data_IF_015090777359
#
_entry.id   IF_015090777359
#
_cell.length_a   1.000
_cell.length_b   1.000
_cell.length_c   1.000
_cell.angle_alpha   90.00
_cell.angle_beta   90.00
_cell.angle_gamma   90.00
#
_symmetry.space_group_name_H-M   'P 1'
#
loop_
_entity.id
_entity.type
_entity.pdbx_description
1 polymer ?
#
# COMPACT_ATOMS: atom_id res chain seq x y z
N UNK A 1 -86.22 -7.45 31.80
CA UNK A 1 -84.93 -7.72 30.94
C UNK A 1 -84.04 -6.51 30.58
N UNK A 2 -83.11 -5.95 31.31
CA UNK A 2 -82.43 -4.59 31.22
C UNK A 2 -81.20 -5.11 30.00
N UNK A 3 -81.39 -4.59 29.12
CA UNK A 3 -79.93 -4.40 28.16
C UNK A 3 -78.59 -3.35 28.43
N UNK A 4 -77.61 -4.22 29.10
CA UNK A 4 -76.15 -3.27 29.35
C UNK A 4 -75.86 -2.55 28.24
N UNK A 5 -75.30 -1.67 27.77
CA UNK A 5 -74.64 -0.94 26.60
C UNK A 5 -73.39 -1.76 26.70
N UNK A 6 -72.94 -1.74 25.41
CA UNK A 6 -71.92 -2.26 24.95
C UNK A 6 -70.33 -0.98 25.07
N UNK A 7 -69.76 -1.17 25.75
CA UNK A 7 -68.88 0.10 25.90
C UNK A 7 -67.79 -0.02 24.46
N UNK A 8 -67.39 0.86 23.83
CA UNK A 8 -66.59 1.37 22.87
C UNK A 8 -65.08 1.80 23.00
N UNK A 9 -64.39 0.52 22.61
CA UNK A 9 -62.96 0.77 22.27
C UNK A 9 -62.18 2.04 21.87
N UNK A 10 -61.55 2.85 22.49
CA UNK A 10 -60.96 4.11 21.71
C UNK A 10 -60.05 3.63 20.93
N UNK A 11 -60.43 4.08 19.54
CA UNK A 11 -59.49 3.90 18.29
C UNK A 11 -58.60 4.28 18.36
N UNK A 12 -57.15 3.83 18.73
CA UNK A 12 -55.68 4.36 18.57
C UNK A 12 -55.49 5.33 17.08
N UNK A 13 -54.82 6.37 17.47
CA UNK A 13 -54.43 7.23 16.32
C UNK A 13 -53.21 6.37 15.66
N UNK A 14 -53.20 6.45 14.85
CA UNK A 14 -51.94 6.16 13.70
C UNK A 14 -50.73 6.92 13.96
N UNK A 15 -49.69 5.98 14.63
CA UNK A 15 -48.54 6.35 15.05
C UNK A 15 -47.54 6.77 13.66
N UNK A 16 -47.18 8.18 13.55
CA UNK A 16 -46.79 8.60 12.52
C UNK A 16 -45.32 7.77 12.10
N UNK A 17 -45.14 6.94 10.81
CA UNK A 17 -44.05 6.67 10.64
C UNK A 17 -43.37 7.32 10.19
N UNK A 18 -42.14 7.02 11.22
CA UNK A 18 -40.51 7.53 11.19
C UNK A 18 -40.16 7.89 9.59
N UNK A 19 -39.61 8.69 9.41
CA UNK A 19 -39.14 8.44 7.60
C UNK A 19 -38.11 7.19 7.84
N UNK A 20 -38.58 6.56 6.53
CA UNK A 20 -37.34 5.41 6.46
C UNK A 20 -36.44 5.97 5.75
N UNK A 21 -35.43 5.87 6.07
CA UNK A 21 -34.08 6.60 5.36
C UNK A 21 -33.96 5.39 4.16
N UNK A 22 -34.43 5.72 3.17
CA UNK A 22 -33.89 5.22 1.55
C UNK A 22 -32.67 5.24 1.25
N UNK A 23 -31.94 3.82 2.03
CA UNK A 23 -30.70 3.68 1.71
C UNK A 23 -30.18 3.63 0.32
N UNK A 24 -30.85 3.62 -0.83
CA UNK A 24 -30.80 3.90 -2.58
C UNK A 24 -30.01 4.29 -2.57
N UNK A 25 -28.52 3.93 -2.13
CA UNK A 25 -27.17 4.13 -2.70
C UNK A 25 -26.64 2.81 -3.01
N UNK A 26 -26.60 2.05 -3.91
CA UNK A 26 -25.58 0.92 -4.65
C UNK A 26 -23.78 1.46 -4.55
N UNK A 27 -23.80 0.79 -3.35
CA UNK A 27 -22.49 0.76 -2.87
C UNK A 27 -21.73 0.69 -4.13
N UNK A 28 -21.04 1.19 -4.86
CA UNK A 28 -20.51 0.84 -6.36
C UNK A 28 -19.39 0.20 -5.68
N UNK A 29 -18.74 -0.93 -5.05
CA UNK A 29 -18.06 -1.47 -4.47
C UNK A 29 -16.80 -1.97 -5.85
N UNK A 30 -15.86 -1.58 -6.39
CA UNK A 30 -14.83 -2.36 -6.82
C UNK A 30 -14.32 -3.71 -6.68
N UNK A 31 -14.90 -4.63 -7.24
CA UNK A 31 -14.82 -6.32 -6.98
C UNK A 31 -13.62 -6.35 -7.67
N UNK A 32 -13.09 -5.85 -8.55
CA UNK A 32 -11.72 -6.37 -8.99
C UNK A 32 -10.53 -5.66 -8.02
N UNK A 33 -10.92 -4.85 -7.09
CA UNK A 33 -9.64 -4.72 -6.32
C UNK A 33 -10.18 -5.26 -4.80
N UNK A 34 -11.01 -5.40 -4.36
CA UNK A 34 -11.33 -6.61 -3.33
C UNK A 34 -10.90 -8.18 -3.45
N UNK A 35 -11.35 -8.66 -4.99
CA UNK A 35 -10.64 -9.57 -5.21
C UNK A 35 -9.39 -10.10 -5.74
N UNK A 36 -8.64 -8.57 -6.13
CA UNK A 36 -7.07 -8.26 -5.54
C UNK A 36 -6.54 -8.38 -4.37
N UNK A 37 -6.82 -7.91 -3.70
CA UNK A 37 -7.00 -7.89 -2.12
C UNK A 37 -6.77 -8.91 -1.70
N UNK A 38 -8.56 -9.98 -2.33
CA UNK A 38 -8.38 -11.21 -1.52
C UNK A 38 -7.19 -12.29 -2.01
N UNK A 39 -6.77 -12.10 -3.40
CA UNK A 39 -6.03 -12.59 -3.99
C UNK A 39 -4.09 -12.34 -3.10
N UNK A 40 -4.12 -11.42 -2.91
CA UNK A 40 -2.52 -11.04 -2.17
C UNK A 40 -2.89 -11.76 -0.60
N UNK A 41 -4.38 -11.44 -0.01
CA UNK A 41 -4.21 -12.23 1.64
C UNK A 41 -3.60 -13.41 1.55
N UNK A 42 -4.45 -14.14 0.22
CA UNK A 42 -4.59 -15.32 0.53
C UNK A 42 -2.72 -16.32 -0.24
N UNK A 43 -2.26 -15.37 -0.91
CA UNK A 43 -0.59 -15.37 -1.17
C UNK A 43 0.06 -14.73 0.13
N UNK A 44 -0.39 -14.22 0.71
CA UNK A 44 0.45 -14.11 2.32
C UNK A 44 0.52 -15.20 3.31
N UNK A 45 -0.80 -15.57 3.19
CA UNK A 45 -1.28 -16.79 3.84
C UNK A 45 -0.27 -17.98 3.25
N UNK A 46 0.19 -17.60 2.26
CA UNK A 46 0.66 -19.19 1.59
C UNK A 46 2.19 -19.59 2.32
N UNK A 47 2.46 -18.23 2.70
CA UNK A 47 3.89 -18.58 3.64
C UNK A 47 3.71 -19.51 5.01
N UNK A 48 2.48 -19.71 5.35
CA UNK A 48 2.32 -20.81 6.50
C UNK A 48 2.55 -22.48 5.86
N UNK A 49 2.30 -22.39 4.63
CA UNK A 49 1.89 -23.79 3.93
C UNK A 49 3.24 -24.62 3.94
N UNK A 50 4.36 -23.83 3.89
CA UNK A 50 5.63 -24.84 4.35
C UNK A 50 6.47 -25.07 3.02
N UNK A 51 6.05 -24.20 1.80
CA UNK A 51 6.89 -24.50 0.68
C UNK A 51 8.16 -24.21 0.67
N UNK A 52 8.95 -23.90 1.62
CA UNK A 52 10.10 -23.53 1.92
C UNK A 52 10.60 -25.24 2.18
N UNK A 53 10.01 -26.09 2.39
CA UNK A 53 10.70 -27.70 2.44
C UNK A 53 10.70 -28.66 0.83
N UNK A 54 9.97 -27.93 -0.03
CA UNK A 54 10.00 -28.33 -1.56
C UNK A 54 11.07 -27.63 -2.48
N UNK A 55 11.45 -27.13 -1.83
CA UNK A 55 12.97 -26.22 -2.74
C UNK A 55 14.00 -27.14 -3.31
N UNK A 56 14.77 -28.07 -2.43
CA UNK A 56 15.28 -29.11 -3.07
C UNK A 56 14.49 -30.12 -4.03
N UNK A 57 12.73 -30.25 -3.61
CA UNK A 57 11.93 -31.41 -4.61
C UNK A 57 12.14 -31.03 -6.24
N UNK A 58 12.84 -32.20 -7.00
CA UNK A 58 12.98 -32.04 -8.23
C UNK A 58 11.87 -31.60 -9.36
N UNK A 59 10.85 -31.90 -9.25
CA UNK A 59 9.21 -31.19 -9.99
C UNK A 59 9.15 -30.14 -9.21
N UNK A 60 9.14 -29.62 -7.73
CA UNK A 60 8.60 -28.34 -7.21
C UNK A 60 9.24 -27.14 -6.93
N UNK A 61 10.58 -27.57 -6.98
CA UNK A 61 11.54 -26.79 -6.46
C UNK A 61 11.76 -25.20 -6.61
N UNK A 62 11.24 -25.27 -7.97
CA UNK A 62 11.32 -23.93 -9.22
C UNK A 62 9.95 -23.15 -8.45
N UNK A 63 9.05 -24.00 -8.51
CA UNK A 63 7.31 -23.07 -7.94
C UNK A 63 7.82 -22.66 -6.28
N UNK A 64 8.05 -23.42 -5.69
CA UNK A 64 8.64 -23.36 -4.34
C UNK A 64 9.72 -22.22 -4.02
N UNK A 65 10.63 -22.05 -4.83
CA UNK A 65 11.35 -20.77 -5.24
C UNK A 65 10.79 -19.74 -5.48
N UNK A 66 9.33 -19.34 -5.64
CA UNK A 66 8.83 -18.39 -6.00
C UNK A 66 8.14 -17.49 -4.75
N UNK A 67 8.56 -18.43 -3.29
CA UNK A 67 7.88 -18.30 -2.43
C UNK A 67 9.05 -17.90 -1.28
N UNK A 68 10.31 -18.15 -1.94
CA UNK A 68 11.29 -17.70 -1.45
C UNK A 68 11.99 -16.27 -1.59
N UNK A 69 12.08 -15.01 -0.67
CA UNK A 69 13.21 -13.70 -0.78
C UNK A 69 14.30 -13.79 -2.04
N UNK A 70 14.58 -13.07 -3.12
CA UNK A 70 15.72 -13.19 -3.93
C UNK A 70 17.06 -12.92 -2.63
N UNK A 71 18.19 -13.58 -2.43
CA UNK A 71 19.41 -13.11 -1.76
C UNK A 71 19.57 -11.53 -1.50
N UNK A 72 19.35 -10.93 -3.05
CA UNK A 72 19.93 -9.48 -2.97
C UNK A 72 19.06 -8.38 -3.85
N UNK A 73 19.48 -8.98 -5.17
CA UNK A 73 19.24 -8.15 -6.21
C UNK A 73 17.87 -9.22 -7.09
N UNK A 74 17.23 -8.65 -7.75
CA UNK A 74 16.06 -9.17 -8.72
C UNK A 74 14.70 -8.58 -8.00
N UNK A 75 13.90 -9.71 -8.38
CA UNK A 75 12.32 -9.67 -7.86
C UNK A 75 11.89 -11.11 -8.05
N UNK A 76 11.08 -11.86 -7.03
CA UNK A 76 10.38 -12.93 -7.67
C UNK A 76 8.66 -12.76 -7.04
N UNK A 77 8.09 -13.38 -7.22
CA UNK A 77 6.52 -13.45 -7.09
C UNK A 77 6.05 -12.94 -5.22
N UNK A 78 7.02 -13.32 -4.61
CA UNK A 78 7.09 -13.32 -2.97
C UNK A 78 7.34 -11.28 -2.82
N UNK A 79 8.47 -11.28 -3.68
CA UNK A 79 8.71 -9.84 -3.37
C UNK A 79 7.98 -8.70 -3.88
N UNK A 80 6.69 -9.27 -4.66
CA UNK A 80 5.75 -8.57 -5.08
C UNK A 80 4.60 -7.70 -3.95
N UNK A 81 4.25 -8.90 -2.89
CA UNK A 81 3.62 -9.10 -2.16
C UNK A 81 3.24 -7.68 -1.27
N UNK A 82 4.31 -7.04 -1.04
CA UNK A 82 4.66 -5.71 -0.44
C UNK A 82 4.31 -4.43 -1.42
N UNK A 83 4.47 -4.46 -2.62
CA UNK A 83 4.27 -3.31 -3.39
C UNK A 83 2.88 -3.65 -4.04
N UNK A 84 2.63 -4.57 -4.20
CA UNK A 84 1.13 -4.94 -3.95
C UNK A 84 -0.14 -4.54 -3.24
N UNK A 85 0.38 -4.87 -2.01
CA UNK A 85 -0.69 -3.88 -0.72
C UNK A 85 -0.38 -1.97 -0.76
N UNK A 86 0.78 -1.56 -1.03
CA UNK A 86 1.06 -0.45 -1.06
C UNK A 86 0.67 0.95 -2.63
N UNK A 87 0.52 -0.58 -3.88
CA UNK A 87 -0.28 0.38 -4.68
C UNK A 87 -1.92 0.40 -4.70
N UNK A 88 -2.17 -0.78 -4.13
CA UNK A 88 -3.76 -1.24 -3.72
C UNK A 88 -4.31 -0.33 -2.99
N UNK A 89 -3.56 0.06 -1.82
CA UNK A 89 -3.96 1.24 -1.27
C UNK A 89 -4.31 2.51 -1.98
N UNK A 90 -2.99 2.81 -2.65
CA UNK A 90 -2.75 4.13 -3.67
C UNK A 90 -4.27 4.04 -4.20
N UNK A 91 -4.28 2.88 -5.07
CA UNK A 91 -6.18 2.78 -6.07
C UNK A 91 -7.34 3.22 -5.17
N UNK A 92 -6.99 2.89 -4.05
CA UNK A 92 -8.52 3.21 -3.22
C UNK A 92 -8.29 4.56 -2.76
N UNK A 93 -6.90 5.38 -2.43
CA UNK A 93 -7.03 6.81 -2.04
C UNK A 93 -8.03 7.48 -2.91
N UNK A 94 -8.03 7.93 -3.98
CA UNK A 94 -8.80 8.95 -4.63
C UNK A 94 -10.18 8.42 -4.65
N UNK A 95 -10.52 7.20 -4.53
CA UNK A 95 -12.21 7.11 -4.13
C UNK A 95 -12.67 7.21 -2.82
N UNK A 96 -11.71 7.03 -1.62
CA UNK A 96 -12.18 7.56 -0.39
C UNK A 96 -12.35 8.81 -0.25
N UNK A 97 -11.30 9.59 -0.96
CA UNK A 97 -11.04 11.12 -0.96
C UNK A 97 -12.51 11.68 -1.31
N UNK A 98 -12.85 11.04 -3.03
CA UNK A 98 -14.08 11.83 -3.27
C UNK A 98 -15.03 11.49 -2.61
N UNK A 99 -15.37 10.40 -1.93
CA UNK A 99 -16.63 9.58 -1.19
C UNK A 99 -16.84 11.17 -0.02
N UNK A 100 -15.44 11.27 0.86
CA UNK A 100 -15.58 12.18 1.58
C UNK A 100 -15.55 14.16 1.30
N UNK A 101 -15.52 14.30 0.06
CA UNK A 101 -15.84 15.29 -0.53
C UNK A 101 -17.27 15.74 -0.46
N UNK A 102 -17.65 14.67 -1.33
CA UNK A 102 -19.48 14.45 -1.39
C UNK A 102 -20.17 14.28 0.12
N UNK A 103 -19.68 13.84 1.00
CA UNK A 103 -19.97 14.16 2.57
C UNK A 103 -19.54 15.18 3.07
N UNK A 104 -19.17 16.84 2.02
CA UNK A 104 -18.93 17.84 2.55
C UNK A 104 -17.81 17.98 3.65
N UNK A 105 -16.52 16.86 3.45
CA UNK A 105 -15.13 17.06 4.30
C UNK A 105 -14.36 18.39 4.03
N UNK A 106 -13.98 19.36 4.78
CA UNK A 106 -12.72 20.13 4.47
C UNK A 106 -11.83 19.46 4.44
N UNK A 107 -10.38 19.82 3.97
CA UNK A 107 -9.21 19.79 3.90
C UNK A 107 -8.61 19.49 5.12
N UNK A 108 -8.80 20.23 6.00
CA UNK A 108 -8.28 20.23 7.48
C UNK A 108 -9.00 18.60 8.01
N UNK A 109 -10.35 18.10 7.79
CA UNK A 109 -10.72 16.73 8.13
C UNK A 109 -10.11 15.92 7.66
N UNK A 110 -9.71 15.93 5.95
CA UNK A 110 -9.04 14.49 5.39
C UNK A 110 -7.68 14.88 5.85
N UNK A 111 -6.80 15.82 6.11
CA UNK A 111 -5.56 15.71 6.40
C UNK A 111 -5.61 14.87 8.09
N UNK A 112 -6.66 15.38 9.10
CA UNK A 112 -6.69 14.64 9.98
C UNK A 112 -6.53 13.45 10.07
N UNK A 113 -7.83 13.17 9.17
CA UNK A 113 -8.20 11.31 8.82
C UNK A 113 -7.23 10.86 8.43
N UNK A 114 -6.25 11.34 8.05
CA UNK A 114 -5.41 10.71 6.62
C UNK A 114 -4.19 10.59 7.63
N UNK A 115 -3.87 11.60 8.59
CA UNK A 115 -2.59 11.62 9.64
C UNK A 115 -3.11 10.62 10.74
N UNK A 116 -4.42 10.18 11.19
CA UNK A 116 -4.63 9.76 12.41
C UNK A 116 -4.57 8.23 11.92
N UNK A 117 -4.95 8.06 10.63
CA UNK A 117 -5.06 6.66 9.80
C UNK A 117 -3.75 6.18 9.53
N UNK A 118 -3.05 6.81 9.55
CA UNK A 118 -1.47 6.33 9.32
C UNK A 118 -1.15 5.99 10.83
N UNK A 119 -1.46 6.98 11.77
CA UNK A 119 -1.20 6.95 12.97
C UNK A 119 -1.36 5.76 13.69
N UNK A 120 -2.55 5.15 13.25
CA UNK A 120 -3.44 3.99 13.76
C UNK A 120 -2.32 2.67 13.17
N UNK A 121 -2.14 3.04 11.85
CA UNK A 121 -1.52 1.60 11.14
C UNK A 121 0.01 1.76 12.07
N UNK A 122 0.97 2.90 12.22
CA UNK A 122 2.05 2.68 12.76
C UNK A 122 1.61 1.84 14.62
N UNK A 123 1.20 2.43 15.09
CA UNK A 123 0.69 2.17 16.30
C UNK A 123 0.61 0.39 16.67
N UNK A 124 -0.44 0.05 15.32
CA UNK A 124 -0.88 -1.11 15.05
C UNK A 124 -0.07 -1.82 14.92
N UNK A 125 1.01 -1.53 13.80
CA UNK A 125 2.54 -2.39 13.70
C UNK A 125 3.46 -2.29 14.73
N UNK A 126 4.10 -1.47 15.83
CA UNK A 126 4.50 -1.41 16.21
C UNK A 126 4.00 -2.37 17.99
N UNK A 127 2.61 -2.42 18.00
CA UNK A 127 2.16 -3.31 18.60
C UNK A 127 2.11 -4.51 18.65
N UNK A 128 1.87 -5.27 17.11
CA UNK A 128 2.01 -6.51 16.68
C UNK A 128 3.17 -7.19 16.72
N UNK A 129 4.26 -6.18 16.28
CA UNK A 129 6.03 -6.30 16.20
C UNK A 129 6.51 -6.76 17.90
N UNK A 130 6.11 -5.51 19.31
CA UNK A 130 6.51 -5.82 20.17
C UNK A 130 5.57 -7.06 21.08
N UNK A 131 4.23 -7.47 20.71
CA UNK A 131 3.44 -8.54 21.10
C UNK A 131 4.31 -10.19 20.59
N UNK A 132 4.86 -10.37 19.26
CA UNK A 132 5.08 -11.29 18.55
C UNK A 132 6.74 -11.54 19.33
N UNK A 133 7.66 -10.40 19.38
CA UNK A 133 8.64 -11.03 19.73
C UNK A 133 9.21 -11.06 21.23
N UNK A 134 7.46 -10.71 21.89
CA UNK A 134 7.87 -10.59 23.80
C UNK A 134 9.17 -10.16 23.91
N UNK A 135 9.35 -8.69 22.78
CA UNK A 135 10.62 -7.59 24.18
C UNK A 135 9.75 -5.81 22.88
N UNK A 136 9.84 -5.36 23.98
CA UNK A 136 10.12 -3.93 23.53
C UNK A 136 11.29 -3.43 22.44
N UNK A 137 10.84 -3.55 20.75
CA UNK A 137 11.68 -3.40 19.74
C UNK A 137 10.79 -2.57 19.03
N UNK A 138 11.52 -1.15 18.44
CA UNK A 138 10.78 -0.83 17.11
C UNK A 138 11.24 -0.83 15.75
N UNK A 139 10.53 -1.21 14.95
CA UNK A 139 11.08 -1.28 13.60
C UNK A 139 9.45 -0.98 12.44
N UNK A 140 10.10 -0.04 11.42
CA UNK A 140 9.48 0.60 10.20
C UNK A 140 9.47 0.14 9.30
N UNK A 141 10.07 -1.13 8.63
CA UNK A 141 9.73 -1.46 7.63
C UNK A 141 9.43 -2.67 7.42
N UNK A 142 8.31 -2.94 7.97
CA UNK A 142 6.48 -3.94 8.17
C UNK A 142 5.78 -3.40 7.06
N UNK A 143 4.88 -4.21 6.35
CA UNK A 143 3.67 -3.46 5.16
C UNK A 143 2.85 -2.41 6.01
N UNK A 144 2.43 -2.64 7.54
CA UNK A 144 1.68 -1.76 8.34
C UNK A 144 2.21 -0.20 8.44
N UNK A 145 3.51 -0.47 8.87
CA UNK A 145 4.26 0.67 9.24
C UNK A 145 4.53 1.50 7.36
N UNK A 146 4.97 0.65 6.26
CA UNK A 146 5.26 1.25 5.37
C UNK A 146 4.30 1.61 4.67
N UNK A 147 2.71 1.30 4.77
CA UNK A 147 1.31 1.74 3.85
C UNK A 147 1.05 3.34 5.19
N UNK A 148 1.56 3.07 6.63
CA UNK A 148 1.21 4.30 7.15
C UNK A 148 1.74 5.74 6.42
N UNK A 149 3.46 5.58 6.18
CA UNK A 149 4.22 6.60 5.97
C UNK A 149 3.65 6.81 4.56
N UNK A 150 3.68 5.76 3.52
CA UNK A 150 3.23 6.16 2.23
C UNK A 150 2.12 6.36 1.41
N UNK A 151 0.82 6.31 2.71
CA UNK A 151 -0.43 6.74 2.56
C UNK A 151 -0.14 8.56 3.03
N UNK A 152 0.19 8.62 3.85
CA UNK A 152 0.41 9.93 4.24
C UNK A 152 0.89 11.12 3.35
N UNK A 153 2.49 10.75 2.32
CA UNK A 153 3.14 11.20 1.91
C UNK A 153 2.56 11.22 0.60
N UNK A 154 1.72 10.26 0.10
CA UNK A 154 1.05 9.85 -1.09
C UNK A 154 -0.40 11.08 -1.31
N UNK A 155 -1.22 11.15 -0.04
CA UNK A 155 -2.08 12.07 0.47
C UNK A 155 -1.18 13.58 0.10
N UNK A 156 -0.36 13.62 0.65
CA UNK A 156 0.27 15.26 0.25
C UNK A 156 0.68 15.60 -1.02
N UNK A 157 1.23 14.68 -1.82
CA UNK A 157 1.75 14.49 -3.36
C UNK A 157 0.45 15.04 -4.12
N UNK A 158 -1.14 14.13 -3.85
CA UNK A 158 -1.69 14.17 -4.68
C UNK A 158 -2.95 15.39 -4.03
N UNK A 159 -2.46 16.77 -3.78
CA UNK A 159 -2.80 18.36 -3.49
C UNK A 159 -1.97 19.06 -4.20
N UNK A 160 -0.90 18.71 -4.88
CA UNK A 160 -0.21 19.52 -6.28
C UNK A 160 -0.80 19.06 -7.77
N UNK A 161 -0.72 19.53 -8.58
CA UNK A 161 -0.97 19.57 -9.83
C UNK A 161 -0.58 18.15 -10.24
N UNK A 162 -1.06 17.64 -11.19
CA UNK A 162 -0.29 16.10 -11.78
C UNK A 162 1.22 16.07 -12.37
N UNK A 163 1.28 17.57 -12.92
CA UNK A 163 3.03 18.01 -13.55
C UNK A 163 3.63 17.72 -12.10
N UNK A 164 3.02 18.37 -10.89
CA UNK A 164 4.33 18.51 -9.98
C UNK A 164 4.53 17.09 -9.08
N UNK A 165 3.21 16.31 -9.26
CA UNK A 165 3.44 14.90 -8.78
C UNK A 165 4.11 13.60 -9.19
N UNK A 166 4.02 14.02 -10.66
CA UNK A 166 5.40 13.75 -11.46
C UNK A 166 6.54 13.87 -11.08
N UNK A 167 7.10 14.92 -11.24
CA UNK A 167 8.10 15.37 -11.23
C UNK A 167 8.68 15.25 -9.54
N UNK A 168 7.90 15.34 -8.94
CA UNK A 168 7.94 15.19 -7.38
C UNK A 168 8.73 13.45 -6.92
N UNK A 169 7.78 12.55 -7.83
CA UNK A 169 7.93 11.45 -7.95
C UNK A 169 9.34 11.34 -8.81
N UNK A 170 9.51 11.31 -9.62
CA UNK A 170 11.14 11.54 -10.32
C UNK A 170 12.23 12.38 -9.26
N UNK A 171 11.90 13.04 -8.76
CA UNK A 171 12.85 13.51 -7.75
C UNK A 171 13.29 12.42 -6.45
N UNK A 172 11.38 12.04 -6.12
CA UNK A 172 12.20 11.13 -4.84
C UNK A 172 12.87 10.26 -5.03
N UNK A 173 12.99 9.76 -6.38
CA UNK A 173 13.47 8.41 -6.89
C UNK A 173 14.87 8.33 -7.36
N UNK A 174 14.85 10.11 -7.63
CA UNK A 174 16.91 10.42 -8.25
C UNK A 174 17.39 10.27 -6.31
N UNK A 175 16.59 11.14 -5.57
CA UNK A 175 17.17 11.67 -4.38
C UNK A 175 17.45 10.20 -3.66
N UNK A 176 16.63 9.27 -3.68
CA UNK A 176 16.55 8.11 -2.52
C UNK A 176 17.73 7.23 -3.52
N UNK A 177 17.95 7.30 -4.54
CA UNK A 177 19.56 6.48 -5.27
C UNK A 177 20.45 7.89 -5.10
N UNK A 178 20.49 9.01 -5.09
CA UNK A 178 21.52 9.78 -4.74
C UNK A 178 21.94 9.37 -3.52
N UNK A 179 21.28 9.34 -2.74
CA UNK A 179 21.81 8.84 -0.91
C UNK A 179 22.51 7.77 -1.08
N UNK A 180 22.42 6.80 -1.55
CA UNK A 180 23.52 5.33 -1.84
C UNK A 180 24.52 5.50 -2.65
N UNK A 181 24.50 6.38 -3.87
CA UNK A 181 25.67 7.13 -4.14
C UNK A 181 26.72 7.69 -3.93
N UNK A 182 26.08 8.54 -3.02
CA UNK A 182 27.10 9.73 -2.15
C UNK A 182 26.84 9.41 -0.70
N UNK A 183 26.69 8.18 -0.19
CA UNK A 183 26.97 7.47 1.05
C UNK A 183 27.08 5.54 0.84
N UNK A 184 28.21 5.78 -0.10
CA UNK A 184 28.46 4.17 -0.15
C UNK A 184 28.57 3.34 1.33
N UNK A 185 28.44 2.26 1.03
CA UNK A 185 28.95 1.24 2.07
C UNK A 185 30.16 0.71 1.45
N UNK A 186 31.04 -0.56 2.53
CA UNK A 186 31.77 -0.55 2.43
C UNK A 186 32.51 -1.60 0.75
N UNK A 187 31.51 -2.01 -0.01
CA UNK A 187 31.86 -2.61 -1.20
C UNK A 187 31.05 -1.93 -2.40
N UNK A 188 30.35 -0.91 -1.98
CA UNK A 188 29.96 -0.33 -3.14
C UNK A 188 28.23 0.63 -2.70
N UNK A 189 28.27 1.26 -3.88
CA UNK A 189 26.85 2.04 -3.62
C UNK A 189 26.08 0.59 -3.69
N UNK A 190 24.78 0.75 -2.57
CA UNK A 190 23.73 -0.12 -2.57
C UNK A 190 24.22 -1.13 -2.06
N UNK A 191 25.17 -1.19 -1.34
CA UNK A 191 26.34 -2.43 -0.33
C UNK A 191 25.01 -3.23 0.50
N UNK A 192 24.92 -4.47 0.91
CA UNK A 192 24.23 -4.77 2.31
C UNK A 192 24.59 -4.14 3.58
N UNK A 193 25.41 -3.58 3.80
CA UNK A 193 25.81 -3.44 5.29
C UNK A 193 26.91 -1.92 5.42
N UNK A 194 26.69 -0.97 6.48
CA UNK A 194 27.40 0.12 6.00
C UNK A 194 26.64 0.86 5.06
N UNK A 195 25.64 1.03 4.56
CA UNK A 195 25.11 1.54 3.42
C UNK A 195 24.19 2.98 4.58
N UNK A 196 23.71 4.16 3.43
CA UNK A 196 23.17 5.29 4.20
C UNK A 196 21.84 4.37 5.44
N UNK A 197 21.18 3.68 4.55
CA UNK A 197 19.75 3.18 5.29
C UNK A 197 20.67 2.22 6.50
N UNK A 198 21.40 1.66 6.37
CA UNK A 198 22.02 1.12 7.61
C UNK A 198 22.40 2.02 8.58
N UNK A 199 22.85 2.81 8.31
CA UNK A 199 23.65 4.59 9.47
C UNK A 199 22.41 5.28 9.45
N UNK A 200 21.52 5.30 8.82
CA UNK A 200 20.33 6.09 9.68
C UNK A 200 19.72 5.05 10.35
N UNK A 201 19.53 3.56 10.36
CA UNK A 201 18.61 2.68 11.28
C UNK A 201 19.62 2.76 12.58
N UNK A 202 20.79 2.81 12.34
CA UNK A 202 21.77 2.39 13.80
C UNK A 202 21.39 3.38 14.49
N UNK A 203 21.08 4.76 13.83
CA UNK A 203 21.02 6.11 14.96
C UNK A 203 20.28 6.57 15.46
N UNK A 204 18.86 6.15 14.46
CA UNK A 204 17.49 5.94 14.73
C UNK A 204 17.02 5.23 15.91
N UNK A 205 17.07 3.15 15.78
CA UNK A 205 16.58 2.57 16.14
C UNK A 205 17.58 2.15 17.11
N UNK A 206 19.16 2.28 17.31
CA UNK A 206 19.93 1.54 18.04
C UNK A 206 20.90 0.25 17.50
N UNK A 207 19.98 0.02 16.57
CA UNK A 207 20.22 -1.58 15.34
C UNK A 207 20.13 -1.53 14.44
N UNK A 208 20.80 -2.85 13.21
CA UNK A 208 20.01 -2.81 11.67
C UNK A 208 19.83 -3.76 11.88
N UNK A 209 18.50 -3.91 10.82
CA UNK A 209 17.27 -5.12 10.47
C UNK A 209 18.29 -6.35 10.07
N UNK A 210 17.91 -7.25 10.59
CA UNK A 210 18.01 -8.69 9.94
C UNK A 210 17.59 -8.84 8.84
N UNK A 211 18.44 -9.30 7.87
CA UNK A 211 18.43 -9.27 6.38
C UNK A 211 18.42 -7.75 5.34
N UNK A 212 19.19 -7.19 6.24
CA UNK A 212 19.65 -5.46 5.75
C UNK A 212 18.21 -5.02 4.87
N UNK A 213 17.23 -5.13 5.18
CA UNK A 213 16.38 -4.06 5.23
C UNK A 213 16.73 -2.83 5.23
N UNK A 214 15.97 -1.27 5.21
CA UNK A 214 16.53 0.05 5.66
C UNK A 214 15.10 0.70 5.64
N UNK A 215 15.34 1.29 6.86
CA UNK A 215 13.89 2.75 7.28
C UNK A 215 13.13 3.31 5.80
N UNK A 216 14.34 3.97 5.70
CA UNK A 216 14.63 4.70 4.21
C UNK A 216 13.84 3.91 2.77
N UNK A 217 13.58 3.07 2.97
CA UNK A 217 12.14 2.40 1.95
C UNK A 217 11.35 3.00 1.35
N UNK A 218 10.96 3.32 2.44
CA UNK A 218 9.49 4.34 2.80
C UNK A 218 9.54 5.62 1.64
N UNK A 219 10.07 6.14 1.43
CA UNK A 219 10.73 7.29 0.69
C UNK A 219 10.60 6.53 -1.03
N UNK A 220 11.32 6.22 -1.02
CA UNK A 220 11.26 5.33 -2.59
C UNK A 220 10.37 4.71 -2.51
N UNK A 221 9.33 4.03 -1.89
CA UNK A 221 7.89 3.39 -2.05
C UNK A 221 6.64 4.08 -1.75
N UNK A 222 6.86 5.67 -1.34
CA UNK A 222 5.70 6.51 -1.57
C UNK A 222 5.21 6.39 -2.74
N UNK A 223 6.22 6.51 -3.82
CA UNK A 223 6.21 6.61 -5.07
C UNK A 223 5.28 5.06 -6.12
N UNK A 224 5.69 4.33 -5.21
CA UNK A 224 4.80 2.41 -5.47
C UNK A 224 3.24 3.62 -5.28
N UNK A 225 3.07 3.73 -4.32
CA UNK A 225 1.66 3.94 -3.62
C UNK A 225 0.87 5.04 -4.72
N UNK A 226 2.07 6.06 -4.73
CA UNK A 226 1.62 7.01 -6.11
C UNK A 226 1.37 6.99 -7.45
N UNK A 227 1.59 5.51 -7.80
CA UNK A 227 1.07 5.22 -9.04
C UNK A 227 -0.40 4.70 -8.38
N UNK A 228 -0.26 3.45 -7.41
CA UNK A 228 -1.78 2.86 -7.23
C UNK A 228 -2.81 4.83 -7.11
N UNK A 229 -2.11 5.59 -6.82
CA UNK A 229 -3.35 6.48 -6.57
C UNK A 229 -3.91 7.25 -8.25
N UNK A 230 -2.11 7.00 -8.59
CA UNK A 230 -2.74 7.67 -10.35
C UNK A 230 -3.84 6.94 -10.91
N UNK A 231 -3.53 5.08 -10.88
CA UNK A 231 -4.65 4.08 -11.27
C UNK A 231 -5.98 4.57 -10.99
N UNK A 232 -6.70 4.67 -9.75
CA UNK A 232 -7.46 4.73 -8.93
C UNK A 232 -8.20 6.10 -9.86
N UNK A 233 -7.14 7.43 -9.61
CA UNK A 233 -7.67 8.30 -10.81
C UNK A 233 -8.12 8.43 -12.27
N UNK A 234 -7.87 7.56 -12.97
CA UNK A 234 -8.03 7.02 -14.09
C UNK A 234 -8.94 5.51 -14.22
N UNK A 235 -8.72 5.15 -13.29
CA UNK A 235 -10.58 4.26 -12.88
C UNK A 235 -11.51 5.00 -12.78
N UNK A 236 -11.85 6.37 -12.19
CA UNK A 236 -12.76 7.45 -11.85
C UNK A 236 -12.54 8.31 -13.05
N UNK A 237 -11.70 8.38 -14.34
CA UNK A 237 -12.30 9.28 -14.98
C UNK A 237 -13.36 8.65 -16.12
N UNK A 238 -14.08 9.16 -16.98
CA UNK A 238 -14.59 9.24 -17.64
C UNK A 238 -15.07 8.28 -18.90
N UNK A 239 -13.07 8.25 -19.10
CA UNK A 239 -12.64 7.47 -20.28
C UNK A 239 -13.40 5.79 -20.18
N UNK A 240 -13.17 5.95 -21.31
CA UNK A 240 -14.31 4.14 -21.93
C UNK A 240 -13.14 3.02 -21.42
N UNK A 241 -13.95 1.69 -21.13
CA UNK A 241 -12.96 0.64 -20.53
C UNK A 241 -11.89 0.29 -21.48
N UNK A 242 -11.98 0.41 -22.08
CA UNK A 242 -10.91 0.27 -22.92
C UNK A 242 -9.34 0.75 -23.41
N UNK A 243 -10.24 2.05 -23.49
CA UNK A 243 -8.88 2.85 -22.97
C UNK A 243 -8.01 3.21 -21.40
N UNK A 244 -9.28 3.11 -20.73
CA UNK A 244 -8.34 2.79 -19.41
C UNK A 244 -7.40 1.37 -19.49
N UNK A 245 -7.80 0.47 -19.92
CA UNK A 245 -7.09 -0.55 -19.97
C UNK A 245 -5.94 -1.00 -20.48
N UNK A 246 -6.08 0.18 -21.82
CA UNK A 246 -5.00 0.38 -22.88
C UNK A 246 -3.84 1.46 -22.45
N UNK A 247 -4.27 2.49 -21.31
CA UNK A 247 -3.18 3.19 -21.17
C UNK A 247 -2.68 2.65 -19.38
N UNK A 248 -3.47 1.80 -18.54
CA UNK A 248 -2.75 0.67 -18.05
C UNK A 248 -1.55 -0.19 -18.53
N UNK A 249 -1.75 -1.20 -19.31
CA UNK A 249 -0.71 -1.77 -19.99
C UNK A 249 0.15 -1.10 -20.67
N UNK A 250 -0.13 0.02 -21.31
CA UNK A 250 1.11 0.77 -21.91
C UNK A 250 2.02 1.10 -20.64
N UNK A 251 1.46 1.72 -19.46
CA UNK A 251 2.14 2.13 -18.25
C UNK A 251 2.88 1.31 -17.48
N UNK A 252 2.54 -0.05 -17.57
CA UNK A 252 2.53 -1.23 -16.80
C UNK A 252 3.85 -1.74 -17.97
N UNK A 253 3.72 -1.79 -18.91
CA UNK A 253 5.35 -2.35 -19.71
C UNK A 253 6.39 -1.56 -19.66
N UNK A 254 5.92 0.15 -19.89
CA UNK A 254 6.82 1.38 -19.72
C UNK A 254 7.70 1.57 -18.45
N UNK A 255 6.76 1.22 -16.77
CA UNK A 255 7.02 0.91 -15.82
C UNK A 255 8.10 0.00 -15.64
N UNK A 256 7.81 -1.28 -15.95
CA UNK A 256 8.43 -2.44 -15.33
C UNK A 256 9.83 -2.47 -16.88
N UNK A 257 9.82 -2.26 -17.87
CA UNK A 257 11.11 -2.18 -18.74
C UNK A 257 12.00 -0.66 -18.47
N UNK A 258 11.49 0.60 -17.81
CA UNK A 258 12.45 1.25 -17.28
C UNK A 258 12.91 1.17 -16.24
N UNK A 259 12.42 -0.04 -14.95
CA UNK A 259 12.97 -0.54 -14.28
C UNK A 259 14.41 -1.43 -14.36
N UNK A 260 13.58 -1.97 -15.59
CA UNK A 260 14.71 -3.19 -16.16
C UNK A 260 15.99 -2.24 -17.03
N UNK A 261 16.05 -1.42 -17.21
CA UNK A 261 16.96 -0.30 -17.90
C UNK A 261 17.62 0.20 -17.20
N UNK A 262 16.91 0.96 -15.83
CA UNK A 262 17.34 1.49 -14.45
C UNK A 262 18.59 0.64 -13.56
N UNK A 263 17.94 -0.91 -13.88
CA UNK A 263 18.51 -1.87 -12.99
C UNK A 263 20.39 -1.64 -13.35
N UNK A 264 20.71 -1.12 -14.08
CA UNK A 264 22.02 -1.37 -15.25
C UNK A 264 22.80 -0.35 -14.22
N UNK A 265 21.96 1.05 -13.78
CA UNK A 265 23.02 1.72 -12.86
C UNK A 265 22.48 1.43 -11.43
N UNK A 266 21.43 1.28 -11.19
CA UNK A 266 20.37 1.38 -9.82
C UNK A 266 20.08 -0.42 -9.70
N UNK A 267 20.82 -1.34 -8.64
CA UNK A 267 20.22 -3.04 -8.36
C UNK A 267 19.02 -2.94 -8.47
N UNK A 268 18.32 -3.96 -8.65
CA UNK A 268 16.89 -3.95 -8.74
C UNK A 268 16.63 -4.57 -7.30
N UNK A 269 16.90 -3.65 -6.16
CA UNK A 269 17.05 -4.09 -4.40
C UNK A 269 15.94 -3.90 -3.66
N UNK A 270 14.59 -5.25 -3.63
CA UNK A 270 13.79 -4.68 -3.07
C UNK A 270 13.51 -4.21 -1.41
N UNK A 271 14.69 -4.88 -0.87
CA UNK A 271 15.23 -4.66 0.45
C UNK A 271 15.23 -2.98 1.43
N UNK A 272 15.97 -2.44 0.07
CA UNK A 272 16.30 -0.80 -0.09
C UNK A 272 15.31 -0.15 -0.66
N UNK A 273 14.24 -1.01 -1.13
CA UNK A 273 13.21 -0.62 -2.15
C UNK A 273 13.69 1.01 -3.19
N UNK A 274 14.89 0.44 -3.94
CA UNK A 274 15.81 1.43 -5.00
C UNK A 274 14.76 1.13 -6.04
N UNK A 275 15.04 2.82 -6.86
CA UNK A 275 14.50 3.49 -7.89
C UNK A 275 14.22 1.84 -9.35
N UNK A 276 14.67 1.44 -9.82
CA UNK A 276 14.85 0.47 -10.23
C UNK A 276 13.89 -0.95 -9.84
N UNK A 277 13.93 -0.78 -8.44
CA UNK A 277 13.08 -2.12 -7.69
C UNK A 277 11.54 -0.84 -7.93
N UNK A 278 11.03 -0.34 -7.59
CA UNK A 278 9.97 0.72 -7.11
C UNK A 278 9.72 0.84 -8.77
N UNK A 279 10.00 1.02 -9.91
CA UNK A 279 9.64 0.89 -11.74
C UNK A 279 8.89 -0.46 -12.11
N UNK A 280 10.00 -1.23 -11.51
CA UNK A 280 9.55 -2.90 -11.72
C UNK A 280 9.00 -3.80 -11.01
N UNK A 281 8.30 -3.19 -9.73
CA UNK A 281 7.19 -3.82 -9.04
C UNK A 281 6.15 -3.19 -9.08
N UNK A 282 5.63 -1.71 -10.26
CA UNK A 282 4.39 -1.47 -9.84
C UNK A 282 3.78 -1.38 -11.15
#
# INVERSE_FOLDING_TARGET
MATIPTATTPQQAPVPSAPVISTTGSEKRYVALDAFRGFIMIALAAEGFGFGALLDHPTYGRIASWFEHVPWEGGVFWDMIQPSFMFMVGVAMPFALARRREWGATVRQDFNHVGVRALKLLLLSQFLIIVSSHRLHFQLINVLSQIAFTYFFTYLLLRLQFRWQALAAGLILVFHSALFFLFPGPDAAFSKTGNIGAVIDQALLGYNYPGYYVTINFISSTVTTLFGAWTGTLLMSEKPRAEKLKILAISMVAAFAAGLGLSLLVPNVKRLWTASFTLYST
#
